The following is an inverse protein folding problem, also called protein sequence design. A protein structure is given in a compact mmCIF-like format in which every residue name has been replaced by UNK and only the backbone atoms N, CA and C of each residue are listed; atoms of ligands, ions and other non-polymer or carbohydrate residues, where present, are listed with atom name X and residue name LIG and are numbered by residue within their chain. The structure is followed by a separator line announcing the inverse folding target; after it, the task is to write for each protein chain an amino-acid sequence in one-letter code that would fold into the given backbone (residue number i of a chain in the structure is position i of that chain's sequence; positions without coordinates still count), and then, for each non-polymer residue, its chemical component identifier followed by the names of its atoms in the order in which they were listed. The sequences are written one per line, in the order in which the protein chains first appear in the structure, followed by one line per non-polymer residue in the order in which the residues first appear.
data_IF_296191441537
#
_entry.id   IF_296191441537
#
_cell.length_a   1.000
_cell.length_b   1.000
_cell.length_c   1.000
_cell.angle_alpha   90.00
_cell.angle_beta   90.00
_cell.angle_gamma   90.00
#
_symmetry.space_group_name_H-M   'P 1'
#
loop_
_entity.id
_entity.type
_entity.pdbx_description
1 polymer ?
#
# COMPACT_ATOMS: atom_id res chain seq x y z
N UNK A 1 -19.00 7.64 3.59
CA UNK A 1 -18.57 6.93 3.14
C UNK A 1 -17.76 7.27 1.19
N UNK A 2 -16.72 6.73 1.57
CA UNK A 2 -15.69 7.00 -0.06
C UNK A 2 -14.97 8.14 0.68
N UNK A 3 -15.04 9.52 1.52
CA UNK A 3 -14.18 10.31 1.74
C UNK A 3 -13.08 9.63 2.88
N UNK A 4 -14.19 9.51 3.99
CA UNK A 4 -13.45 8.54 5.26
C UNK A 4 -12.48 7.45 5.02
N UNK A 5 -12.66 6.86 3.95
CA UNK A 5 -12.02 5.64 3.42
C UNK A 5 -10.35 6.47 2.91
N UNK A 6 -10.65 7.07 2.14
CA UNK A 6 -9.64 7.48 1.65
C UNK A 6 -8.44 8.13 2.48
N UNK A 7 -9.14 8.73 3.30
CA UNK A 7 -8.40 9.38 4.39
C UNK A 7 -7.36 8.48 5.23
N UNK A 8 -8.36 7.56 5.64
CA UNK A 8 -7.63 6.45 6.16
C UNK A 8 -6.89 5.88 5.95
N UNK A 9 -6.57 5.92 5.08
CA UNK A 9 -5.41 4.93 4.02
C UNK A 9 -4.45 5.87 3.51
N UNK A 10 -5.22 7.21 3.65
CA UNK A 10 -3.58 8.25 3.10
C UNK A 10 -2.69 8.98 4.54
N UNK A 11 -3.26 8.31 5.84
CA UNK A 11 -2.77 8.55 7.20
C UNK A 11 -3.75 10.10 7.60
N UNK A 12 -4.34 10.52 6.68
CA UNK A 12 -5.41 11.86 6.93
C UNK A 12 -6.39 11.84 7.69
N UNK A 13 -7.01 12.76 8.53
CA UNK A 13 -8.46 12.39 9.59
C UNK A 13 -8.21 11.94 11.23
N UNK A 14 -9.06 11.82 11.87
CA UNK A 14 -9.29 11.86 13.20
C UNK A 14 -9.10 10.13 13.71
N UNK A 15 -9.29 8.83 13.06
CA UNK A 15 -8.86 7.66 13.24
C UNK A 15 -7.89 7.08 11.74
N UNK A 16 -7.15 8.05 11.27
CA UNK A 16 -6.39 6.93 10.40
C UNK A 16 -5.36 6.09 10.42
N UNK A 17 -5.40 5.68 9.31
CA UNK A 17 -3.72 4.50 10.00
C UNK A 17 -2.60 5.41 10.33
N UNK A 18 -1.51 4.45 10.68
CA UNK A 18 -0.44 5.31 11.00
C UNK A 18 0.50 5.69 9.67
N UNK A 19 1.14 6.80 9.46
CA UNK A 19 1.56 7.48 8.10
C UNK A 19 2.67 6.15 8.01
N UNK A 20 3.15 5.61 8.68
CA UNK A 20 4.43 4.80 8.94
C UNK A 20 3.54 3.12 8.40
N UNK A 21 2.58 3.14 8.53
CA UNK A 21 2.16 2.20 8.05
C UNK A 21 1.71 1.90 6.45
N UNK A 22 2.88 0.95 5.82
CA UNK A 22 2.76 0.75 4.37
C UNK A 22 2.68 -0.38 4.31
N UNK A 23 1.10 -1.13 4.25
CA UNK A 23 0.98 -2.62 3.88
C UNK A 23 1.91 -3.14 2.34
N UNK A 24 2.09 -4.32 2.97
CA UNK A 24 2.87 -4.99 1.94
C UNK A 24 1.83 -6.07 1.29
N UNK A 25 1.53 -6.10 0.23
CA UNK A 25 0.12 -6.10 -0.92
C UNK A 25 0.39 -7.59 -1.05
N UNK A 26 1.96 -8.47 -0.99
CA UNK A 26 2.01 -10.14 -1.16
C UNK A 26 1.53 -9.97 0.32
N UNK A 27 1.93 -9.95 1.74
CA UNK A 27 1.64 -10.14 2.92
C UNK A 27 0.06 -10.40 2.90
N UNK A 28 -0.37 -9.17 2.56
CA UNK A 28 -2.14 -9.02 2.51
C UNK A 28 -2.63 -9.65 1.70
N UNK A 29 -2.17 -10.15 0.74
CA UNK A 29 -2.96 -11.54 -0.38
C UNK A 29 -2.58 -12.97 0.40
N UNK A 30 -1.42 -13.20 0.97
CA UNK A 30 -1.04 -14.38 1.59
C UNK A 30 -2.41 -14.48 3.27
N UNK A 31 -2.40 -13.28 3.71
CA UNK A 31 -3.22 -13.50 5.08
C UNK A 31 -4.70 -13.26 4.77
N UNK A 32 -5.34 -12.88 3.26
CA UNK A 32 -6.60 -12.56 2.86
C UNK A 32 -7.51 -13.51 1.90
N UNK A 33 -6.19 -14.09 1.32
CA UNK A 33 -6.81 -14.70 0.00
C UNK A 33 -5.30 -15.63 -0.02
N UNK A 34 -5.29 -16.48 0.95
CA UNK A 34 -3.78 -17.88 0.77
C UNK A 34 -4.08 -18.56 -0.07
N UNK A 35 -5.48 -19.28 -0.56
CA UNK A 35 -5.81 -19.82 -2.16
C UNK A 35 -5.82 -19.05 -3.28
N UNK A 36 -5.39 -18.14 -3.16
CA UNK A 36 -5.65 -16.59 -4.22
C UNK A 36 -6.89 -16.86 -5.31
N UNK A 37 -8.10 -17.38 -4.31
CA UNK A 37 -9.42 -17.97 -5.02
C UNK A 37 -10.04 -16.81 -5.27
N UNK A 38 -9.51 -15.54 -4.72
CA UNK A 38 -10.45 -14.29 -5.51
C UNK A 38 -9.07 -13.31 -6.66
N UNK A 39 -8.16 -13.66 -6.07
CA UNK A 39 -7.26 -12.95 -6.99
C UNK A 39 -7.45 -13.97 -8.65
N UNK A 40 -6.86 -15.01 -8.67
CA UNK A 40 -7.27 -16.01 -9.97
C UNK A 40 -8.85 -15.61 -11.03
N UNK A 41 -9.97 -15.42 -9.70
CA UNK A 41 -11.39 -15.31 -10.39
C UNK A 41 -10.88 -14.03 -11.06
N UNK A 42 -10.49 -12.91 -10.89
CA UNK A 42 -10.09 -11.95 -11.89
C UNK A 42 -9.17 -11.59 -12.14
N UNK A 43 -8.08 -12.32 -11.99
CA UNK A 43 -6.61 -12.06 -12.88
C UNK A 43 -7.07 -13.83 -13.42
N UNK A 44 -6.74 -14.40 -14.10
CA UNK A 44 -6.73 -15.94 -14.06
C UNK A 44 -5.89 -16.47 -15.40
N UNK A 45 -4.60 -14.58 -15.77
CA UNK A 45 -3.27 -14.99 -16.09
C UNK A 45 -2.25 -14.78 -14.80
N UNK A 46 -2.45 -14.32 -13.77
CA UNK A 46 -1.66 -14.11 -13.23
C UNK A 46 -0.34 -14.68 -13.37
N UNK A 47 -0.53 -16.51 -13.74
CA UNK A 47 0.79 -17.59 -13.16
C UNK A 47 1.34 -17.61 -14.60
N UNK A 48 1.09 -16.87 -15.32
CA UNK A 48 1.01 -16.55 -16.56
C UNK A 48 2.37 -15.75 -17.03
N UNK A 49 3.15 -16.07 -18.50
CA UNK A 49 4.39 -14.78 -18.91
C UNK A 49 3.93 -13.71 -19.44
N UNK A 50 2.25 -13.51 -19.88
CA UNK A 50 1.78 -12.46 -19.97
C UNK A 50 1.60 -11.56 -18.77
N UNK A 51 1.87 -12.27 -17.62
CA UNK A 51 1.16 -11.25 -16.37
C UNK A 51 2.16 -10.46 -16.39
N UNK A 52 2.38 -8.91 -16.09
CA UNK A 52 3.64 -8.52 -15.63
C UNK A 52 4.13 -8.49 -14.31
N UNK A 53 5.55 -7.94 -14.68
CA UNK A 53 6.60 -8.12 -13.52
C UNK A 53 5.86 -7.06 -12.67
N UNK A 54 6.71 -7.06 -11.07
CA UNK A 54 5.99 -5.52 -10.28
C UNK A 54 6.54 -4.32 -11.04
N UNK A 55 5.88 -3.50 -11.03
CA UNK A 55 6.39 -1.97 -11.53
C UNK A 55 7.45 -1.41 -10.73
N UNK A 56 7.05 -1.80 -9.43
CA UNK A 56 8.21 -0.79 -8.53
C UNK A 56 8.57 -2.15 -7.30
N UNK A 57 9.49 -1.98 -6.80
CA UNK A 57 10.17 -2.87 -5.59
C UNK A 57 9.51 -2.46 -4.27
N UNK A 58 8.63 -3.12 -3.53
CA UNK A 58 7.92 -2.56 -2.33
C UNK A 58 8.92 -2.46 -1.58
N UNK A 59 9.81 -2.99 -1.31
CA UNK A 59 11.04 -2.03 0.07
C UNK A 59 11.36 -0.80 -0.28
N UNK A 60 12.10 -0.41 -1.84
CA UNK A 60 12.07 0.87 -2.65
C UNK A 60 11.09 2.12 -2.40
N UNK A 61 9.76 1.50 -2.99
CA UNK A 61 8.36 2.37 -2.56
C UNK A 61 8.36 2.54 -1.16
N UNK A 62 8.17 1.62 -0.37
CA UNK A 62 8.41 1.64 1.07
C UNK A 62 9.12 2.65 1.88
N UNK A 63 10.38 2.68 1.35
CA UNK A 63 11.32 3.79 2.18
C UNK A 63 11.09 5.17 1.27
N UNK A 64 11.08 5.16 -0.20
CA UNK A 64 10.50 6.63 -0.71
C UNK A 64 9.69 7.18 0.16
N UNK A 65 8.16 6.77 0.31
CA UNK A 65 7.28 6.76 1.26
C UNK A 65 7.55 7.51 2.44
N UNK A 66 8.41 6.71 3.39
CA UNK A 66 8.49 7.10 4.66
C UNK A 66 9.71 8.15 4.77
N UNK A 67 10.86 8.44 3.65
CA UNK A 67 11.90 9.58 3.26
C UNK A 67 10.79 10.70 2.98
N UNK A 68 9.37 10.92 2.49
CA UNK A 68 8.69 11.84 1.86
C UNK A 68 7.79 12.39 3.58
N UNK A 69 7.28 11.61 4.25
CA UNK A 69 6.58 11.86 5.27
C UNK A 69 7.57 12.28 6.21
N UNK A 70 8.74 11.48 6.75
CA UNK A 70 9.59 12.36 7.18
C UNK A 70 9.86 13.60 7.26
N UNK A 71 10.30 13.74 5.91
CA UNK A 71 11.00 15.28 4.83
C UNK A 71 9.39 16.08 5.28
N UNK A 72 8.48 15.90 5.43
CA UNK A 72 7.30 16.90 5.56
C UNK A 72 6.83 17.22 6.71
N UNK A 73 7.27 15.97 7.79
CA UNK A 73 6.94 16.58 9.09
C UNK A 73 7.99 17.60 9.74
N UNK A 74 9.74 17.03 9.19
CA UNK A 74 10.60 17.78 9.45
C UNK A 74 10.68 19.34 9.22
N UNK A 75 9.56 19.71 8.19
CA UNK A 75 9.30 21.16 7.58
C UNK A 75 8.22 21.65 8.59
N UNK A 76 7.39 20.46 9.20
CA UNK A 76 6.27 21.34 9.35
C UNK A 76 6.81 21.91 10.79
N UNK A 77 7.94 21.21 11.27
CA UNK A 77 8.37 21.33 13.19
C UNK A 77 9.49 23.09 12.33
N UNK A 78 9.34 23.80 11.78
CA UNK A 78 10.40 24.70 11.43
C UNK A 78 9.16 25.71 10.88
N UNK A 79 7.75 25.45 10.90
CA UNK A 79 6.67 27.00 10.77
C UNK A 79 5.77 27.30 12.10
#
# INVERSE_FOLDING_TARGET
ANNGGWQWASGSGCDAAPYFRIFNPTEQAKKYDPQSAYIRRWIPEIDSTEYPTPMIEHSFARERALRTYKAALDLSNFM
#
